data_IF_042281245552
#
_entry.id   IF_042281245552
#
_cell.length_a   1.000
_cell.length_b   1.000
_cell.length_c   1.000
_cell.angle_alpha   90.00
_cell.angle_beta   90.00
_cell.angle_gamma   90.00
#
_symmetry.space_group_name_H-M   'P 1'
#
loop_
_entity.id
_entity.type
_entity.pdbx_description
1 polymer ?
#
# COMPACT_ATOMS: atom_id res chain seq x y z
N UNK A 1 5.43 1.07 60.93
CA UNK A 1 5.24 1.32 59.02
C UNK A 1 5.49 1.73 58.52
N UNK A 2 5.88 1.68 57.46
CA UNK A 2 6.53 2.11 56.29
C UNK A 2 5.96 2.42 55.50
N UNK A 3 5.32 3.76 54.64
CA UNK A 3 4.96 4.77 53.64
C UNK A 3 6.20 3.67 52.79
N UNK A 4 6.06 3.00 51.79
CA UNK A 4 6.58 2.44 50.28
C UNK A 4 6.38 3.51 49.19
N UNK A 5 7.24 4.21 48.77
CA UNK A 5 6.43 5.29 47.60
C UNK A 5 6.83 4.51 46.38
N UNK A 6 5.59 3.73 45.67
CA UNK A 6 6.20 3.50 44.49
C UNK A 6 6.56 4.52 43.61
N UNK A 7 7.82 4.33 42.80
CA UNK A 7 8.58 4.83 41.65
C UNK A 7 7.79 4.39 40.62
N UNK A 8 7.20 5.31 40.17
CA UNK A 8 6.65 4.96 38.35
C UNK A 8 7.50 5.40 37.74
N UNK A 9 7.89 3.80 37.12
CA UNK A 9 8.98 4.23 35.75
C UNK A 9 8.08 5.13 34.54
N UNK A 10 8.94 6.10 33.74
CA UNK A 10 8.49 6.90 32.88
C UNK A 10 7.89 5.83 31.60
N UNK A 11 7.35 5.57 31.02
CA UNK A 11 7.33 4.13 30.34
C UNK A 11 7.54 5.57 28.64
N UNK A 12 8.42 5.29 28.01
CA UNK A 12 8.68 6.35 26.83
C UNK A 12 7.58 6.03 25.74
N UNK A 13 7.17 6.70 25.02
CA UNK A 13 6.13 7.17 24.43
C UNK A 13 6.53 5.68 23.02
N UNK A 14 6.19 4.64 22.56
CA UNK A 14 6.97 3.90 21.54
C UNK A 14 6.55 4.81 20.48
N UNK A 15 7.18 5.33 19.67
CA UNK A 15 6.93 5.39 17.88
C UNK A 15 5.79 5.12 17.37
N UNK A 16 4.68 5.73 17.17
CA UNK A 16 4.04 5.26 16.19
C UNK A 16 4.30 5.25 15.29
N UNK A 17 4.93 3.94 15.00
CA UNK A 17 5.17 3.70 12.93
C UNK A 17 3.15 3.91 12.98
N UNK A 18 2.60 4.23 12.25
CA UNK A 18 1.42 4.46 11.76
C UNK A 18 1.57 3.40 11.28
N UNK A 19 0.30 2.49 11.89
CA UNK A 19 0.38 1.22 10.71
C UNK A 19 0.35 1.08 9.22
N UNK A 20 1.25 0.72 8.84
CA UNK A 20 0.89 0.22 7.34
C UNK A 20 0.00 -0.25 7.03
N UNK A 21 -1.60 0.40 6.75
CA UNK A 21 -2.45 -0.32 6.48
C UNK A 21 -2.53 -1.66 5.81
N UNK A 22 -3.03 -2.74 6.89
CA UNK A 22 -2.70 -4.00 6.69
C UNK A 22 -3.10 -4.28 5.48
N UNK A 23 -2.93 -5.05 4.67
CA UNK A 23 -3.48 -4.72 3.37
C UNK A 23 -3.78 -6.02 3.45
N UNK A 24 -5.44 -6.06 2.81
CA UNK A 24 -6.14 -7.12 3.90
C UNK A 24 -5.14 -8.90 3.35
N UNK A 25 -5.00 -9.84 4.45
CA UNK A 25 -4.27 -11.32 4.09
C UNK A 25 -5.39 -12.09 2.96
N UNK A 26 -6.35 -11.62 2.34
CA UNK A 26 -7.10 -12.02 1.77
C UNK A 26 -6.98 -11.68 -0.08
N UNK A 27 -6.07 -10.29 0.32
CA UNK A 27 -6.16 -9.41 -1.09
C UNK A 27 -5.28 -10.40 -1.78
N UNK A 28 -6.57 -10.66 -3.08
CA UNK A 28 -6.20 -11.47 -4.75
C UNK A 28 -5.00 -10.80 -5.05
N UNK A 29 -3.65 -11.50 -5.39
CA UNK A 29 -2.53 -10.60 -6.26
C UNK A 29 -2.42 -11.32 -7.65
N UNK A 30 -2.79 -10.17 -8.44
CA UNK A 30 -3.02 -10.08 -10.10
C UNK A 30 -1.72 -10.04 -10.57
N UNK A 31 -1.72 -10.37 -11.41
CA UNK A 31 -0.64 -10.03 -12.55
C UNK A 31 -0.33 -9.29 -13.02
N UNK A 32 0.59 -8.75 -13.60
CA UNK A 32 1.16 -7.28 -14.21
C UNK A 32 -0.50 -6.75 -15.34
N UNK A 33 -0.48 -7.98 -16.51
CA UNK A 33 -1.45 -7.99 -17.36
C UNK A 33 -2.85 -7.77 -16.91
N UNK A 34 -2.91 -8.60 -15.95
CA UNK A 34 -4.82 -9.17 -15.67
C UNK A 34 -4.88 -7.05 -14.68
N UNK A 35 -4.03 -7.19 -13.94
CA UNK A 35 -4.13 -5.79 -12.86
C UNK A 35 -4.12 -4.86 -14.12
N UNK A 36 -3.59 -4.97 -15.38
CA UNK A 36 -3.61 -3.93 -16.37
C UNK A 36 -5.28 -3.84 -16.93
N UNK A 37 -5.73 -5.02 -17.73
CA UNK A 37 -6.99 -5.13 -17.76
C UNK A 37 -8.05 -4.73 -16.94
N UNK A 38 -7.81 -4.96 -15.78
CA UNK A 38 -8.99 -4.95 -14.62
C UNK A 38 -9.36 -3.06 -14.52
N UNK A 39 -8.13 -2.72 -14.26
CA UNK A 39 -8.14 -1.19 -14.10
C UNK A 39 -8.36 -0.29 -15.47
N UNK A 40 -8.24 -0.74 -16.32
CA UNK A 40 -8.12 -0.11 -17.64
C UNK A 40 -9.97 -0.61 -17.83
N UNK A 41 -10.52 -1.11 -17.62
CA UNK A 41 -12.12 -1.22 -17.84
C UNK A 41 -12.58 -0.69 -16.79
N UNK A 42 -12.27 -0.72 -15.26
CA UNK A 42 -13.08 0.30 -14.56
C UNK A 42 -12.37 1.87 -14.53
N UNK A 43 -11.56 2.24 -15.10
CA UNK A 43 -10.88 3.52 -15.31
C UNK A 43 -10.59 3.95 -16.75
N UNK A 44 -11.35 4.31 -16.70
CA UNK A 44 -11.82 4.65 -18.66
C UNK A 44 -10.10 6.14 -18.21
N UNK A 45 -9.21 6.25 -18.05
CA UNK A 45 -8.23 6.73 -18.52
C UNK A 45 -7.27 5.80 -18.88
N UNK A 46 -7.43 4.30 -18.91
CA UNK A 46 -6.56 3.43 -19.54
C UNK A 46 -5.23 2.73 -18.57
N UNK A 47 -5.19 2.36 -17.82
CA UNK A 47 -3.52 1.31 -17.44
C UNK A 47 -2.94 0.57 -18.08
N UNK A 48 -2.18 1.20 -18.79
CA UNK A 48 -1.54 -0.16 -19.21
C UNK A 48 -0.24 -0.73 -18.38
N UNK A 49 -0.14 -1.70 -19.45
CA UNK A 49 0.77 -2.02 -18.74
C UNK A 49 2.48 -1.33 -18.52
N UNK A 50 2.64 -0.33 -19.25
CA UNK A 50 3.67 0.81 -18.96
C UNK A 50 3.85 1.66 -18.37
N UNK A 51 2.27 1.91 -18.10
CA UNK A 51 1.86 3.08 -16.64
C UNK A 51 2.35 2.31 -15.68
N UNK A 52 1.68 1.19 -15.31
CA UNK A 52 2.02 -0.11 -13.90
C UNK A 52 3.41 0.14 -13.56
N UNK A 53 4.23 0.27 -14.70
CA UNK A 53 5.61 -0.03 -14.44
C UNK A 53 6.44 1.36 -14.35
N UNK A 54 5.68 2.36 -15.06
CA UNK A 54 5.88 4.21 -14.30
C UNK A 54 5.87 3.92 -13.40
N UNK A 55 4.31 3.80 -12.53
CA UNK A 55 3.82 3.73 -11.13
C UNK A 55 4.95 3.20 -10.28
N UNK A 56 5.27 2.35 -10.41
CA UNK A 56 6.28 1.33 -9.48
C UNK A 56 7.28 2.02 -9.38
N UNK A 57 7.95 2.52 -10.47
CA UNK A 57 9.40 3.76 -10.12
C UNK A 57 9.10 5.08 -9.70
N UNK A 58 8.03 5.86 -9.47
CA UNK A 58 7.49 7.16 -9.22
C UNK A 58 6.58 6.84 -7.80
N UNK A 59 5.95 5.98 -7.34
CA UNK A 59 5.01 6.57 -6.52
C UNK A 59 4.49 4.67 -5.86
N UNK A 60 4.26 3.83 -6.48
CA UNK A 60 3.99 2.54 -5.93
C UNK A 60 5.38 1.72 -5.04
N UNK A 61 5.17 1.34 -3.93
CA UNK A 61 5.99 0.75 -3.00
C UNK A 61 5.90 -1.06 -2.91
N UNK A 62 7.15 -1.17 -3.32
CA UNK A 62 6.93 -3.05 -2.71
C UNK A 62 6.52 -3.25 -1.43
N UNK A 63 5.61 -3.89 -1.71
CA UNK A 63 5.08 -4.39 -0.38
C UNK A 63 3.54 -3.84 0.55
N UNK A 64 3.47 -2.76 -0.77
CA UNK A 64 2.37 -1.88 -0.53
C UNK A 64 1.65 -2.17 -1.45
N UNK A 65 1.94 -1.95 -2.72
CA UNK A 65 0.90 -1.47 -4.28
C UNK A 65 1.73 -3.05 -5.05
N UNK A 66 2.45 -3.78 -4.64
CA UNK A 66 3.30 -5.11 -5.35
C UNK A 66 4.15 -5.54 -5.04
N UNK A 67 4.18 -6.69 -5.00
CA UNK A 67 5.18 -7.53 -4.60
C UNK A 67 5.77 -8.10 -5.73
N UNK A 68 7.02 -8.46 -5.33
CA UNK A 68 8.04 -9.40 -6.50
C UNK A 68 7.95 -10.98 -5.85
N UNK A 69 7.08 -11.80 -6.46
CA UNK A 69 6.96 -13.07 -6.03
C UNK A 69 7.81 -14.09 -7.33
N UNK A 70 8.36 -14.92 -7.14
CA UNK A 70 9.02 -16.08 -7.92
C UNK A 70 9.57 -15.19 -9.53
N UNK A 71 10.13 -14.03 -9.56
CA UNK A 71 10.47 -13.51 -10.13
C UNK A 71 9.08 -13.33 -11.43
N UNK A 72 7.96 -12.79 -10.74
CA UNK A 72 6.87 -12.07 -11.13
C UNK A 72 6.64 -11.02 -10.51
N UNK A 73 6.31 -9.74 -10.90
CA UNK A 73 5.38 -8.54 -10.39
C UNK A 73 3.82 -9.13 -10.27
N UNK A 74 3.77 -8.89 -8.84
CA UNK A 74 2.40 -9.41 -8.00
C UNK A 74 1.82 -7.50 -7.94
N UNK A 75 0.52 -7.96 -8.01
CA UNK A 75 -0.24 -6.49 -7.35
C UNK A 75 -1.50 -6.39 -6.76
N UNK A 76 -1.27 -6.09 -5.64
CA UNK A 76 -2.29 -5.21 -4.48
C UNK A 76 -3.32 -4.49 -5.70
N UNK A 77 -4.83 -5.44 -5.72
CA UNK A 77 -5.77 -4.39 -6.71
C UNK A 77 -6.68 -3.45 -5.93
N UNK A 78 -6.45 -3.69 -4.46
CA UNK A 78 -7.00 -2.70 -3.69
C UNK A 78 -6.20 -1.68 -3.42
N UNK A 79 -5.05 -1.94 -3.18
CA UNK A 79 -4.43 -0.64 -2.64
C UNK A 79 -4.02 0.31 -4.05
N UNK A 80 -3.78 -0.32 -5.29
CA UNK A 80 -3.89 0.39 -6.33
C UNK A 80 -5.22 1.10 -6.23
N UNK A 81 -6.41 0.60 -6.45
CA UNK A 81 -7.91 0.96 -6.48
C UNK A 81 -7.84 2.74 -6.01
N UNK A 82 -7.34 1.94 -3.95
CA UNK A 82 -7.18 3.04 -2.85
C UNK A 82 -6.44 4.17 -3.51
N UNK A 83 -5.55 3.99 -4.05
CA UNK A 83 -4.35 5.05 -4.96
C UNK A 83 -5.05 5.70 -5.52
N UNK A 84 -5.86 5.08 -6.79
CA UNK A 84 -6.23 5.51 -7.88
C UNK A 84 -7.63 7.01 -7.18
N UNK A 85 -8.40 6.32 -6.62
CA UNK A 85 -9.46 6.98 -5.92
C UNK A 85 -9.07 8.03 -4.81
N UNK A 86 -7.72 7.90 -4.65
CA UNK A 86 -7.51 9.15 -3.61
C UNK A 86 -6.37 10.27 -4.11
N UNK A 87 -6.59 10.01 -5.94
CA UNK A 87 -6.00 10.99 -6.42
C UNK A 87 -4.30 10.63 -6.61
N UNK A 88 -4.05 9.28 -6.77
CA UNK A 88 -2.72 9.35 -6.87
C UNK A 88 -1.57 10.79 -7.21
N UNK A 89 -1.05 11.06 -6.29
CA UNK A 89 0.35 12.18 -6.44
C UNK A 89 -0.24 12.73 -7.16
N UNK A 90 -1.38 13.43 -7.40
CA UNK A 90 -1.27 15.04 -7.93
C UNK A 90 -2.94 15.18 -8.93
N UNK A 91 -3.65 14.23 -8.81
CA UNK A 91 -4.73 14.82 -9.70
C UNK A 91 -5.55 15.59 -8.62
N UNK A 92 -5.28 16.82 -8.46
CA UNK A 92 -5.88 17.97 -7.75
C UNK A 92 -5.40 19.07 -9.35
N UNK A 93 -6.84 19.08 -10.24
CA UNK A 93 -6.70 19.93 -11.08
C UNK A 93 -7.93 19.93 -11.48
#
# INVERSE_FOLDING_TARGET
MPRTYSVLKPVTPLKVVKPVEAIPPDAKLHDLEETSKLLTDQFSGGFSVKSLRRLIKSDWTEGTHYLYVRKRLKFYLPAIQDWVVSGGSGRSG
#
